data_IF_215657895426
#
_entry.id   IF_215657895426
#
_cell.length_a   1.000
_cell.length_b   1.000
_cell.length_c   1.000
_cell.angle_alpha   90.00
_cell.angle_beta   90.00
_cell.angle_gamma   90.00
#
_symmetry.space_group_name_H-M   'P 1'
#
loop_
_entity.id
_entity.type
_entity.pdbx_description
1 polymer ?
#
# COMPACT_ATOMS: atom_id res chain seq x y z
N UNK A 1 -10.75 3.21 19.68
CA UNK A 1 -11.01 2.21 18.73
C UNK A 1 -10.02 3.38 17.26
N UNK A 2 -9.66 2.67 16.22
CA UNK A 2 -9.06 3.43 15.22
C UNK A 2 -9.87 3.51 13.65
N UNK A 3 -10.04 3.86 13.61
CA UNK A 3 -11.19 4.24 12.44
C UNK A 3 -10.20 3.28 11.05
N UNK A 4 -8.77 3.48 11.07
CA UNK A 4 -7.81 2.18 10.12
C UNK A 4 -6.44 2.32 10.92
N UNK A 5 -6.11 1.38 10.44
CA UNK A 5 -4.66 0.38 11.09
C UNK A 5 -4.13 0.10 10.21
N UNK A 6 -2.94 0.34 10.11
CA UNK A 6 -2.15 -0.21 9.09
C UNK A 6 -1.08 -0.96 9.70
N UNK A 7 -0.69 -2.05 8.93
CA UNK A 7 0.07 -3.10 9.61
C UNK A 7 0.78 -3.59 8.51
N UNK A 8 2.11 -3.37 8.65
CA UNK A 8 3.50 -3.38 7.69
C UNK A 8 4.78 -2.91 7.77
N UNK A 9 5.26 -3.23 7.64
CA UNK A 9 7.21 -2.94 8.15
C UNK A 9 7.16 -1.37 7.17
N UNK A 10 8.12 -0.77 8.07
CA UNK A 10 8.67 0.80 7.55
C UNK A 10 10.03 -0.17 7.04
N UNK A 11 10.56 0.55 6.18
CA UNK A 11 11.86 -0.27 5.76
C UNK A 11 13.12 0.78 5.68
N UNK A 12 14.27 0.03 5.83
CA UNK A 12 15.26 0.73 5.51
C UNK A 12 16.17 0.96 4.04
N UNK A 13 15.62 1.58 3.31
CA UNK A 13 16.11 1.51 1.66
C UNK A 13 17.36 2.34 1.83
N UNK A 14 18.54 1.93 1.02
CA UNK A 14 19.47 2.29 0.26
C UNK A 14 19.10 2.53 -1.39
N UNK A 15 19.19 3.95 -1.47
CA UNK A 15 19.07 4.13 -2.84
C UNK A 15 20.59 4.45 -3.58
N UNK A 16 21.01 3.80 -4.28
CA UNK A 16 22.77 3.89 -5.28
C UNK A 16 22.08 4.43 -6.64
N UNK A 17 22.76 5.68 -6.75
CA UNK A 17 22.51 6.07 -8.23
C UNK A 17 24.11 6.76 -8.76
N UNK A 18 24.65 6.45 -10.14
CA UNK A 18 25.68 6.74 -10.19
C UNK A 18 26.77 8.17 -9.35
N UNK A 19 25.69 9.11 -9.10
CA UNK A 19 26.28 10.13 -7.93
C UNK A 19 26.25 9.99 -6.83
N UNK A 20 25.59 9.41 -6.34
CA UNK A 20 25.21 9.55 -4.66
C UNK A 20 24.64 8.01 -4.11
N UNK A 21 24.60 7.82 -2.51
CA UNK A 21 24.41 6.43 -2.05
C UNK A 21 23.34 7.50 -0.90
N UNK A 22 21.96 7.15 -0.83
CA UNK A 22 21.07 8.02 0.16
C UNK A 22 20.83 7.18 0.96
N UNK A 23 20.31 6.95 2.27
CA UNK A 23 19.74 6.17 2.71
C UNK A 23 18.24 6.71 3.18
N UNK A 24 17.09 5.85 3.26
CA UNK A 24 15.96 6.85 3.66
C UNK A 24 14.79 5.16 4.40
N UNK A 25 13.97 5.87 5.22
CA UNK A 25 13.10 5.24 5.46
C UNK A 25 11.79 4.92 4.27
N UNK A 26 11.44 4.07 3.98
CA UNK A 26 10.37 3.32 2.90
C UNK A 26 9.70 2.56 3.29
N UNK A 27 8.53 1.45 2.23
CA UNK A 27 8.00 0.66 2.53
C UNK A 27 6.55 1.03 2.66
N UNK A 28 5.64 0.35 2.44
CA UNK A 28 3.71 0.47 1.98
C UNK A 28 3.11 1.20 2.85
N UNK A 29 4.15 0.57 4.34
CA UNK A 29 3.35 1.24 5.62
C UNK A 29 3.51 3.00 5.81
N UNK A 30 5.13 3.00 5.59
CA UNK A 30 5.78 4.42 5.55
C UNK A 30 4.69 5.37 4.91
N UNK A 31 4.91 4.95 3.47
CA UNK A 31 4.03 6.08 2.24
C UNK A 31 2.39 6.20 2.99
N UNK A 32 1.85 4.81 3.25
CA UNK A 32 0.51 4.55 3.73
C UNK A 32 0.68 5.87 4.61
N UNK A 33 1.05 5.86 5.71
CA UNK A 33 0.81 6.49 6.98
C UNK A 33 1.33 8.03 6.70
N UNK A 34 2.44 8.18 6.08
CA UNK A 34 2.51 9.51 5.58
C UNK A 34 1.16 10.17 4.72
N UNK A 35 0.46 9.81 3.64
CA UNK A 35 -0.41 10.06 2.92
C UNK A 35 -1.96 10.25 3.68
N UNK A 36 -2.41 9.05 4.84
CA UNK A 36 -2.77 9.34 5.60
C UNK A 36 -3.03 10.09 6.99
N UNK A 37 -2.04 10.40 7.18
CA UNK A 37 -1.78 11.46 8.09
C UNK A 37 -2.87 12.87 8.66
N UNK A 38 -2.86 13.45 7.01
CA UNK A 38 -3.30 14.94 6.85
C UNK A 38 -4.73 14.87 6.46
N UNK A 39 -5.42 13.46 7.17
CA UNK A 39 -6.77 13.08 6.85
C UNK A 39 -7.59 13.32 8.22
N UNK A 40 -8.27 13.61 8.27
CA UNK A 40 -9.72 13.93 9.36
C UNK A 40 -9.85 12.30 9.90
N UNK A 41 -9.35 11.76 10.17
CA UNK A 41 -9.41 10.24 10.78
C UNK A 41 -8.84 9.52 11.69
N UNK A 42 -8.46 8.93 12.79
CA UNK A 42 -7.88 7.93 13.75
C UNK A 42 -7.20 7.25 13.17
N UNK A 43 -6.22 7.18 13.31
CA UNK A 43 -5.33 6.15 12.05
C UNK A 43 -4.00 5.59 13.00
N UNK A 44 -3.25 4.53 13.23
CA UNK A 44 -3.06 4.03 14.05
C UNK A 44 -1.82 3.36 12.57
N UNK A 45 -0.91 2.71 12.82
CA UNK A 45 0.52 2.06 12.39
C UNK A 45 0.86 1.11 13.50
N UNK A 46 0.77 -0.26 12.76
CA UNK A 46 1.85 -1.56 13.48
C UNK A 46 3.02 -1.88 12.73
N UNK A 47 4.21 -1.50 12.83
CA UNK A 47 5.02 -1.85 11.85
C UNK A 47 6.26 -2.87 13.40
N UNK A 48 7.13 -3.38 12.38
CA UNK A 48 9.07 -3.64 13.15
C UNK A 48 9.55 -2.99 12.64
N UNK A 49 10.85 -2.92 14.05
CA UNK A 49 11.66 -2.34 13.68
C UNK A 49 12.97 -3.18 14.30
N UNK A 50 14.30 -3.15 14.13
CA UNK A 50 15.27 -3.32 14.88
C UNK A 50 16.04 -1.73 15.61
N UNK A 51 16.47 -2.05 16.64
CA UNK A 51 17.30 -0.83 17.68
C UNK A 51 17.20 0.01 17.36
N UNK A 52 18.21 0.02 15.91
CA UNK A 52 18.97 0.70 15.06
C UNK A 52 18.82 1.49 14.40
N UNK A 53 17.05 1.09 14.16
CA UNK A 53 16.37 2.11 13.03
C UNK A 53 15.03 2.74 13.82
N UNK A 54 14.86 2.72 14.96
CA UNK A 54 14.27 3.71 16.01
C UNK A 54 13.48 5.20 15.67
N UNK A 55 15.03 5.92 15.34
CA UNK A 55 14.77 6.93 14.64
C UNK A 55 13.67 7.16 13.85
N UNK A 56 13.40 6.53 12.65
CA UNK A 56 12.47 6.58 11.79
C UNK A 56 10.81 6.37 12.82
N UNK A 57 10.77 6.00 13.76
CA UNK A 57 9.62 5.84 14.42
C UNK A 57 9.68 7.08 15.32
N UNK A 58 10.72 7.32 15.64
CA UNK A 58 10.43 8.84 16.60
C UNK A 58 10.45 10.08 15.80
N UNK A 59 10.92 10.03 14.24
CA UNK A 59 10.45 10.97 13.25
C UNK A 59 8.97 10.86 12.68
N UNK A 60 8.33 9.28 12.58
CA UNK A 60 6.72 9.61 12.09
C UNK A 60 5.86 10.01 13.31
N UNK A 61 6.43 10.14 14.97
CA UNK A 61 5.37 10.10 15.97
C UNK A 61 5.72 11.79 15.80
N UNK A 62 6.97 12.42 15.27
CA UNK A 62 7.21 13.70 15.41
C UNK A 62 6.44 14.34 14.29
N UNK A 63 5.84 13.58 13.13
CA UNK A 63 4.98 14.23 12.19
C UNK A 63 3.83 13.84 12.84
N UNK A 64 2.85 13.62 14.14
CA UNK A 64 1.72 13.27 14.56
C UNK A 64 0.90 11.98 14.30
N UNK A 65 2.01 11.01 13.65
CA UNK A 65 1.25 9.43 13.40
C UNK A 65 1.51 8.48 14.21
N UNK A 66 0.33 7.97 14.55
CA UNK A 66 0.55 7.34 16.30
C UNK A 66 0.85 5.87 15.62
N UNK A 67 2.18 5.47 16.35
CA UNK A 67 2.87 4.89 15.79
C UNK A 67 3.17 3.09 17.00
N UNK A 68 3.00 2.20 16.81
CA UNK A 68 2.97 0.92 17.62
C UNK A 68 4.04 0.22 16.94
N UNK A 69 5.59 0.30 17.80
CA UNK A 69 6.73 -0.61 17.21
C UNK A 69 6.76 -2.30 17.80
N UNK A 70 6.68 -2.92 16.79
CA UNK A 70 7.16 -4.38 17.52
C UNK A 70 8.89 -4.27 17.06
N UNK A 71 9.33 -5.46 18.34
CA UNK A 71 11.05 -5.40 18.47
C UNK A 71 11.24 -5.62 17.25
N UNK A 72 12.03 -6.32 16.38
CA UNK A 72 12.49 -7.05 15.73
C UNK A 72 14.00 -7.39 15.88
N UNK A 73 14.28 -8.49 15.07
CA UNK A 73 15.61 -8.80 15.23
C UNK A 73 16.74 -7.40 14.07
N UNK A 74 15.88 -7.77 13.23
CA UNK A 74 16.09 -6.62 12.33
C UNK A 74 15.09 -5.98 11.01
N UNK A 75 15.82 -4.62 10.51
CA UNK A 75 14.35 -4.06 9.85
C UNK A 75 14.58 -4.59 8.20
N UNK A 76 13.78 -4.51 7.39
CA UNK A 76 13.84 -4.99 6.35
C UNK A 76 14.52 -3.85 5.63
N UNK A 77 15.60 -4.49 4.98
CA UNK A 77 16.61 -3.36 4.16
C UNK A 77 16.53 -4.01 2.54
N UNK A 78 16.43 -2.44 1.89
CA UNK A 78 16.40 -2.63 0.42
C UNK A 78 17.36 -1.92 0.11
N UNK A 79 18.07 -2.60 -0.78
CA UNK A 79 19.01 -1.85 -1.34
C UNK A 79 18.45 -1.78 -3.54
N UNK A 80 18.34 -0.91 -3.41
CA UNK A 80 17.89 -0.07 -4.96
C UNK A 80 18.90 0.52 -5.80
N UNK A 81 19.20 -0.10 -7.08
CA UNK A 81 20.40 0.22 -7.40
C UNK A 81 19.63 0.43 -8.95
N UNK A 82 19.91 2.02 -9.48
CA UNK A 82 19.89 2.58 -10.56
C UNK A 82 21.20 2.87 -11.26
N UNK A 83 20.96 2.61 -12.73
CA UNK A 83 22.47 2.56 -13.83
C UNK A 83 22.03 4.26 -14.27
N UNK A 84 22.83 4.55 -15.19
CA UNK A 84 22.66 6.01 -15.61
C UNK A 84 20.80 5.77 -16.39
N UNK A 85 20.83 4.59 -16.95
CA UNK A 85 19.73 4.83 -17.31
C UNK A 85 18.42 4.21 -16.05
N UNK A 86 17.90 5.44 -15.76
CA UNK A 86 16.96 5.39 -14.53
C UNK A 86 15.59 3.99 -14.67
N UNK A 87 15.11 3.63 -15.76
CA UNK A 87 14.50 3.04 -16.60
C UNK A 87 14.51 1.45 -16.01
N UNK A 88 15.90 0.95 -15.62
CA UNK A 88 16.48 -0.62 -14.93
C UNK A 88 16.82 0.14 -13.43
N UNK A 89 15.96 -0.83 -12.99
CA UNK A 89 16.53 -0.43 -11.20
C UNK A 89 16.88 -2.05 -10.91
N UNK A 90 17.67 -2.10 -10.44
CA UNK A 90 18.13 -3.96 -9.47
C UNK A 90 17.39 -3.85 -8.02
N UNK A 91 16.89 -4.70 -7.47
CA UNK A 91 16.37 -4.05 -5.83
C UNK A 91 17.15 -5.61 -5.32
N UNK A 92 17.74 -5.30 -4.32
CA UNK A 92 17.65 -6.35 -3.76
C UNK A 92 17.23 -6.46 -2.39
N UNK A 93 17.29 -7.07 -1.18
CA UNK A 93 16.96 -7.32 0.34
C UNK A 93 18.36 -8.34 0.88
N UNK A 94 18.24 -6.93 1.70
CA UNK A 94 19.59 -7.02 2.57
C UNK A 94 19.71 -7.81 4.07
N UNK A 95 18.79 -7.31 4.49
CA UNK A 95 17.99 -7.82 5.84
C UNK A 95 16.23 -8.22 5.70
N UNK A 96 15.51 -9.20 6.31
CA UNK A 96 14.36 -9.05 6.64
C UNK A 96 13.64 -9.04 8.23
N UNK A 97 12.89 -8.57 8.28
CA UNK A 97 11.93 -8.35 9.82
C UNK A 97 11.69 -9.45 10.44
N UNK A 98 10.95 -10.00 11.45
CA UNK A 98 10.39 -10.91 11.99
C UNK A 98 9.09 -10.59 11.62
N UNK A 99 8.35 -11.83 11.08
CA UNK A 99 6.97 -11.84 10.83
C UNK A 99 6.12 -11.56 12.15
N UNK A 100 4.65 -10.30 11.46
CA UNK A 100 3.91 -10.23 12.36
C UNK A 100 3.41 -11.47 13.30
N UNK A 101 2.81 -11.19 14.52
CA UNK A 101 2.04 -12.39 15.15
C UNK A 101 0.77 -11.69 15.95
N UNK A 102 -0.47 -12.29 15.91
CA UNK A 102 -1.51 -12.37 16.73
C UNK A 102 -1.40 -11.67 17.90
N UNK A 103 -0.32 -11.86 18.82
CA UNK A 103 0.15 -11.67 20.12
C UNK A 103 0.01 -9.54 20.04
N UNK A 104 0.95 -9.65 18.99
CA UNK A 104 0.97 -8.34 18.73
C UNK A 104 -0.25 -7.22 18.29
N UNK A 105 -1.03 -7.71 18.07
CA UNK A 105 -2.27 -7.39 17.66
C UNK A 105 -3.60 -7.43 18.26
N UNK A 106 -3.41 -8.07 19.49
CA UNK A 106 -4.48 -8.43 20.09
C UNK A 106 -5.42 -7.59 20.87
N UNK A 107 -4.30 -6.68 21.36
CA UNK A 107 -5.25 -5.34 21.75
C UNK A 107 -5.59 -3.87 20.81
N UNK A 108 -5.07 -4.22 19.72
CA UNK A 108 -5.38 -3.17 18.91
C UNK A 108 -7.06 -3.12 18.14
N UNK A 109 -7.73 -2.53 18.14
CA UNK A 109 -9.12 -2.29 17.65
C UNK A 109 -8.98 -0.91 16.63
N UNK A 110 -9.80 -1.42 15.11
CA UNK A 110 -9.85 -0.68 14.23
C UNK A 110 -10.63 -1.29 13.26
N UNK A 111 -11.39 -0.24 12.63
CA UNK A 111 -12.70 -0.54 11.44
C UNK A 111 -12.51 -0.89 10.24
N UNK A 112 -10.77 -0.62 10.17
CA UNK A 112 -10.24 -1.17 8.74
C UNK A 112 -9.00 -1.89 9.17
N UNK A 113 -8.57 -2.90 8.91
CA UNK A 113 -6.76 -3.15 9.18
C UNK A 113 -6.21 -3.02 8.00
N UNK A 114 -5.88 -2.34 7.23
CA UNK A 114 -4.63 -2.27 5.91
C UNK A 114 -3.19 -3.12 6.14
N UNK A 115 -3.47 -4.26 5.67
CA UNK A 115 -1.98 -5.34 5.53
C UNK A 115 -1.36 -4.57 4.25
N UNK A 116 -0.27 -4.41 4.77
CA UNK A 116 0.83 -3.62 3.71
C UNK A 116 2.43 -4.93 3.55
N UNK A 117 2.17 -5.74 3.64
CA UNK A 117 3.42 -7.15 3.40
C UNK A 117 4.10 -6.94 1.85
N UNK A 118 4.86 -6.42 2.41
CA UNK A 118 6.93 -6.70 1.69
C UNK A 118 7.29 -7.75 1.16
N UNK A 119 7.05 -8.43 1.83
CA UNK A 119 7.09 -9.84 1.41
C UNK A 119 6.47 -11.50 2.17
N UNK A 120 6.53 -12.44 1.24
CA UNK A 120 5.57 -13.45 1.69
C UNK A 120 5.27 -13.74 2.79
N UNK A 121 6.39 -13.44 3.93
CA UNK A 121 6.84 -14.35 5.25
C UNK A 121 5.84 -13.39 6.27
N UNK A 122 5.40 -11.81 5.78
CA UNK A 122 5.27 -10.76 6.67
C UNK A 122 4.19 -11.03 7.76
N UNK A 123 2.98 -11.51 6.72
CA UNK A 123 2.27 -11.25 7.26
C UNK A 123 0.96 -12.99 7.03
N UNK A 124 1.50 -13.96 8.43
CA UNK A 124 0.58 -15.34 8.29
C UNK A 124 -0.44 -14.95 8.12
N UNK A 125 -1.10 -16.77 7.41
CA UNK A 125 -2.67 -16.31 6.76
C UNK A 125 -3.48 -16.74 8.26
N UNK A 126 -3.08 -17.38 9.30
CA UNK A 126 -3.99 -17.29 10.26
C UNK A 126 -3.90 -15.69 10.91
N UNK A 127 -2.76 -14.54 11.08
CA UNK A 127 -3.27 -13.44 10.98
C UNK A 127 -4.45 -12.72 10.46
N UNK A 128 -4.24 -12.75 9.26
CA UNK A 128 -5.12 -12.38 8.28
C UNK A 128 -6.69 -12.75 8.70
N UNK A 129 -6.97 -14.28 8.76
CA UNK A 129 -8.37 -14.88 9.97
C UNK A 129 -8.71 -14.48 10.74
N UNK A 130 -7.61 -13.66 11.60
CA UNK A 130 -7.98 -13.09 13.30
C UNK A 130 -8.62 -11.88 12.92
N UNK A 131 -7.90 -10.66 12.23
CA UNK A 131 -8.08 -9.68 11.94
C UNK A 131 -9.52 -9.51 11.23
N UNK A 132 -9.85 -10.13 10.31
CA UNK A 132 -11.23 -10.69 9.74
C UNK A 132 -12.48 -11.08 10.37
N UNK A 133 -12.14 -11.66 11.48
CA UNK A 133 -12.97 -11.91 12.20
C UNK A 133 -13.35 -11.00 13.20
N UNK A 134 -12.42 -9.67 13.32
CA UNK A 134 -12.43 -8.27 14.04
C UNK A 134 -13.21 -7.49 13.32
N UNK A 135 -12.82 -6.93 12.04
CA UNK A 135 -13.11 -6.21 11.39
C UNK A 135 -13.27 -6.51 9.77
N UNK A 136 -13.02 -5.22 8.85
CA UNK A 136 -13.10 -5.30 7.46
C UNK A 136 -11.23 -5.26 7.14
N UNK A 137 -11.19 -6.14 6.30
CA UNK A 137 -9.31 -6.53 5.87
C UNK A 137 -9.08 -5.81 4.19
N UNK A 138 -8.24 -4.98 4.43
CA UNK A 138 -7.79 -4.55 3.31
C UNK A 138 -6.61 -4.84 3.20
N UNK A 139 -5.91 -5.24 1.92
CA UNK A 139 -4.88 -5.88 1.76
C UNK A 139 -4.35 -5.31 0.63
N UNK A 140 -3.12 -4.56 0.41
CA UNK A 140 -2.02 -4.78 -1.06
C UNK A 140 -1.40 -6.10 -0.83
N UNK A 141 -1.67 -6.69 -2.27
CA UNK A 141 -0.95 -8.21 -2.57
C UNK A 141 0.78 -8.27 -2.78
N UNK A 142 1.31 -7.30 -2.66
CA UNK A 142 2.66 -6.79 -3.37
C UNK A 142 3.64 -8.20 -2.52
N UNK A 143 3.09 -8.11 -1.62
CA UNK A 143 4.42 -8.73 -0.82
C UNK A 143 4.17 -10.13 -1.23
N UNK A 144 2.73 -11.02 -1.06
CA UNK A 144 2.76 -12.17 -1.35
C UNK A 144 3.46 -12.58 -2.67
N UNK A 145 3.35 -12.03 -3.33
CA UNK A 145 4.14 -11.61 -4.42
C UNK A 145 5.81 -11.74 -4.74
N UNK A 146 6.57 -11.48 -3.83
CA UNK A 146 8.00 -11.85 -3.95
C UNK A 146 8.36 -12.45 -3.01
N UNK A 147 9.33 -12.99 -3.29
CA UNK A 147 10.25 -13.87 -2.37
C UNK A 147 11.81 -12.90 -2.98
N UNK A 148 12.56 -13.50 -1.50
CA UNK A 148 13.89 -13.34 -1.44
C UNK A 148 14.57 -14.76 -1.64
N UNK A 149 15.60 -14.81 -2.39
CA UNK A 149 16.37 -15.84 -3.04
C UNK A 149 18.00 -14.88 -3.30
N UNK A 150 18.63 -15.25 -2.41
CA UNK A 150 20.37 -14.91 -2.59
C UNK A 150 20.05 -13.14 -2.64
N UNK A 151 19.58 -12.77 -1.62
CA UNK A 151 19.28 -11.25 -1.77
C UNK A 151 18.42 -10.52 -2.95
N UNK A 152 18.10 -11.54 -3.79
CA UNK A 152 17.35 -10.55 -5.17
C UNK A 152 15.95 -11.29 -4.54
N UNK A 153 15.21 -10.41 -5.14
CA UNK A 153 13.75 -10.50 -5.27
C UNK A 153 13.18 -11.11 -6.07
N UNK A 154 13.05 -12.00 -5.95
CA UNK A 154 12.07 -12.50 -7.31
C UNK A 154 10.51 -12.83 -7.34
N UNK A 155 9.91 -12.51 -8.46
CA UNK A 155 8.59 -13.09 -8.20
C UNK A 155 8.04 -14.45 -8.27
N UNK A 156 6.73 -14.66 -7.12
CA UNK A 156 5.94 -15.88 -7.27
C UNK A 156 4.41 -16.05 -6.96
N UNK A 157 3.91 -16.71 -6.92
CA UNK A 157 2.45 -16.74 -7.00
C UNK A 157 2.13 -16.97 -5.52
N UNK A 158 0.74 -16.37 -5.28
CA UNK A 158 0.85 -17.00 -3.21
C UNK A 158 0.28 -18.04 -3.18
N UNK A 159 1.06 -18.81 -3.16
CA UNK A 159 0.16 -20.06 -2.45
C UNK A 159 -1.05 -20.47 -2.09
N UNK A 160 -1.01 -19.74 -0.99
CA UNK A 160 -2.35 -19.33 0.46
C UNK A 160 -3.58 -18.66 -0.28
N UNK A 161 -3.61 -17.76 -1.47
CA UNK A 161 -4.38 -17.19 -2.06
C UNK A 161 -5.97 -17.42 -1.88
N UNK A 162 -6.07 -19.16 -2.84
CA UNK A 162 -7.67 -19.34 -2.18
C UNK A 162 -7.62 -19.76 -0.84
N UNK A 163 -7.06 -19.41 -0.28
CA UNK A 163 -7.63 -19.43 1.31
C UNK A 163 -7.90 -18.14 1.80
N UNK A 164 -6.76 -17.58 1.55
CA UNK A 164 -7.03 -15.73 2.21
C UNK A 164 -7.90 -15.23 1.37
N UNK A 165 -7.97 -15.17 0.26
CA UNK A 165 -9.01 -13.81 -0.36
C UNK A 165 -10.21 -14.13 0.54
N UNK A 166 -11.14 -14.94 0.43
CA UNK A 166 -12.51 -15.28 1.31
C UNK A 166 -11.82 -14.10 2.77
N UNK A 167 -10.90 -13.87 3.40
CA UNK A 167 -11.26 -13.28 4.27
C UNK A 167 -10.64 -11.32 4.01
N UNK A 168 -10.57 -11.70 2.91
CA UNK A 168 -9.96 -9.91 2.33
C UNK A 168 -11.02 -9.03 1.79
N UNK A 169 -11.57 -7.81 2.42
CA UNK A 169 -12.91 -7.11 2.18
C UNK A 169 -12.52 -6.50 1.03
N UNK A 170 -11.01 -5.71 1.18
CA UNK A 170 -10.36 -4.58 -0.15
C UNK A 170 -9.30 -5.33 -0.66
N UNK A 171 -9.21 -6.06 -2.34
CA UNK A 171 -7.98 -5.77 -2.40
C UNK A 171 -7.72 -4.95 -3.15
N UNK A 172 -6.17 -4.74 -3.24
CA UNK A 172 -5.54 -4.02 -3.95
C UNK A 172 -4.23 -4.81 -4.71
N UNK A 173 -4.15 -4.55 -5.98
CA UNK A 173 -3.64 -5.28 -7.21
C UNK A 173 -3.19 -3.98 -8.30
N UNK A 174 -1.74 -4.22 -9.05
CA UNK A 174 -1.48 -3.51 -9.99
C UNK A 174 -1.60 -4.42 -11.40
N UNK A 175 -1.17 -3.88 -12.26
CA UNK A 175 -1.62 -4.63 -13.85
C UNK A 175 -0.28 -6.12 -13.63
N UNK A 176 0.65 -5.58 -13.05
CA UNK A 176 1.53 -7.31 -13.03
C UNK A 176 1.61 -7.99 -12.08
N UNK A 177 0.75 -7.56 -10.81
CA UNK A 177 0.43 -8.38 -9.72
C UNK A 177 -1.09 -9.39 -10.44
N UNK A 178 -2.07 -8.10 -11.01
CA UNK A 178 -3.11 -8.77 -11.21
C UNK A 178 -2.88 -9.57 -12.21
N UNK A 179 -1.65 -10.13 -13.00
CA UNK A 179 -1.24 -11.01 -14.26
C UNK A 179 -0.59 -12.21 -13.60
N UNK A 180 0.45 -12.01 -12.46
CA UNK A 180 0.62 -12.98 -11.57
C UNK A 180 -0.36 -13.72 -11.01
N UNK A 181 -1.18 -12.84 -10.23
CA UNK A 181 -2.56 -14.09 -9.37
C UNK A 181 -3.32 -14.28 -10.14
N UNK A 182 -3.61 -13.91 -10.93
CA UNK A 182 -5.16 -14.65 -11.82
C UNK A 182 -5.06 -15.68 -13.10
N UNK A 183 -3.72 -15.04 -13.77
CA UNK A 183 -3.12 -15.47 -15.07
C UNK A 183 -4.12 -14.90 -16.35
N UNK A 184 -4.95 -13.60 -16.11
CA UNK A 184 -5.16 -12.65 -16.81
C UNK A 184 -4.57 -11.17 -17.25
N UNK A 185 -4.61 -10.92 -18.31
CA UNK A 185 -4.40 -9.22 -18.30
C UNK A 185 -5.72 -8.72 -18.80
N UNK A 186 -6.91 -9.37 -18.70
CA UNK A 186 -8.21 -8.31 -18.89
C UNK A 186 -8.67 -8.50 -17.66
N UNK A 187 -8.51 -7.38 -17.44
CA UNK A 187 -9.07 -6.74 -16.21
C UNK A 187 -9.91 -6.61 -15.47
N UNK A 188 -11.35 -6.45 -16.54
CA UNK A 188 -12.51 -7.32 -15.96
C UNK A 188 -12.69 -9.08 -15.88
N UNK A 189 -11.86 -9.53 -16.12
CA UNK A 189 -11.94 -11.23 -16.01
C UNK A 189 -11.41 -11.32 -15.06
N UNK A 190 -9.99 -11.01 -14.52
CA UNK A 190 -9.19 -10.79 -13.28
C UNK A 190 -9.91 -10.45 -12.32
N UNK A 191 -11.03 -9.36 -11.93
CA UNK A 191 -11.53 -8.42 -11.26
C UNK A 191 -13.13 -9.59 -10.72
N UNK A 192 -13.51 -10.07 -11.96
CA UNK A 192 -14.27 -11.03 -11.29
C UNK A 192 -14.00 -12.44 -10.60
N UNK A 193 -12.80 -12.88 -11.10
CA UNK A 193 -12.20 -14.53 -10.68
C UNK A 193 -11.77 -14.26 -9.54
N UNK A 194 -11.66 -12.62 -8.79
CA UNK A 194 -10.93 -12.43 -7.44
C UNK A 194 -12.17 -12.51 -6.27
N UNK A 195 -13.31 -11.76 -7.08
CA UNK A 195 -14.62 -11.51 -6.57
C UNK A 195 -14.70 -12.98 -6.64
N UNK A 196 -15.49 -13.55 -7.46
CA UNK A 196 -15.41 -15.56 -7.47
C UNK A 196 -14.55 -16.00 -6.09
N UNK A 197 -13.29 -15.67 -5.63
CA UNK A 197 -12.45 -16.08 -5.08
C UNK A 197 -12.81 -15.87 -3.31
N UNK A 198 -14.14 -14.81 -3.66
CA UNK A 198 -14.66 -14.47 -2.21
C UNK A 198 -14.13 -12.71 -1.88
N UNK A 199 -12.99 -11.83 -2.29
CA UNK A 199 -12.97 -10.30 -2.24
C UNK A 199 -14.33 -9.96 -2.49
N UNK A 200 -14.72 -9.37 -1.71
CA UNK A 200 -15.59 -8.14 -1.47
C UNK A 200 -15.55 -6.98 -2.30
N UNK A 201 -14.05 -6.34 -2.58
CA UNK A 201 -14.28 -5.18 -3.61
C UNK A 201 -12.67 -5.15 -4.19
N UNK A 202 -12.87 -4.90 -5.50
CA UNK A 202 -10.95 -5.47 -6.02
C UNK A 202 -11.18 -4.22 -6.31
N UNK A 203 -9.67 -3.63 -6.11
CA UNK A 203 -9.18 -2.24 -6.79
C UNK A 203 -7.89 -2.40 -7.73
N UNK A 204 -7.62 -2.27 -8.92
CA UNK A 204 -7.14 -2.64 -9.82
C UNK A 204 -6.41 -1.04 -10.52
N UNK A 205 -5.28 -0.95 -9.90
CA UNK A 205 -4.30 0.16 -10.15
C UNK A 205 -3.56 -0.22 -11.75
N UNK A 206 -3.55 1.35 -12.87
CA UNK A 206 -3.69 0.58 -14.02
C UNK A 206 -2.55 2.02 -14.45
N UNK A 207 -1.46 2.50 -13.57
CA UNK A 207 -0.80 3.62 -13.54
C UNK A 207 -1.31 5.16 -14.28
N UNK A 208 -1.02 5.25 -15.49
CA UNK A 208 -1.38 6.65 -15.72
C UNK A 208 -2.83 6.39 -16.37
N UNK A 209 -3.74 5.18 -16.93
CA UNK A 209 -4.91 4.95 -17.17
C UNK A 209 -5.83 4.73 -16.40
N UNK A 210 -4.99 5.20 -14.18
CA UNK A 210 -6.11 4.96 -13.56
C UNK A 210 -6.50 4.35 -12.59
N UNK A 211 -7.78 3.14 -13.10
CA UNK A 211 -7.97 2.48 -11.99
C UNK A 211 -9.22 1.88 -12.25
N UNK A 212 -9.57 0.59 -11.81
CA UNK A 212 -10.91 -0.19 -11.66
C UNK A 212 -11.00 -0.81 -10.30
N UNK A 213 -12.48 -0.23 -10.21
CA UNK A 213 -12.91 -0.69 -8.95
C UNK A 213 -14.02 -1.72 -9.52
N UNK A 214 -13.99 -3.02 -8.73
CA UNK A 214 -15.52 -4.26 -9.08
C UNK A 214 -15.92 -4.14 -7.56
N UNK A 215 -17.23 -3.86 -7.50
CA UNK A 215 -17.74 -4.34 -6.56
C UNK A 215 -18.92 -4.97 -6.54
N UNK A 216 -19.89 -5.86 -6.11
CA UNK A 216 -21.28 -6.14 -6.17
C UNK A 216 -21.74 -5.89 -7.69
N UNK A 217 -21.01 -7.13 -8.31
CA UNK A 217 -21.00 -7.18 -9.70
C UNK A 217 -20.88 -5.78 -10.72
N UNK A 218 -20.40 -4.55 -10.12
CA UNK A 218 -20.69 -3.31 -11.03
C UNK A 218 -18.81 -3.13 -11.14
N UNK A 219 -18.29 -2.06 -12.19
CA UNK A 219 -16.94 -1.83 -12.40
C UNK A 219 -17.19 -0.45 -12.26
N UNK A 220 -16.40 0.61 -11.39
CA UNK A 220 -16.14 2.01 -11.78
C UNK A 220 -14.95 1.81 -11.98
N UNK A 221 -15.00 2.57 -13.66
CA UNK A 221 -14.10 3.36 -14.14
C UNK A 221 -13.20 4.32 -13.76
N UNK A 222 -12.20 4.83 -13.23
CA UNK A 222 -11.44 5.69 -12.57
C UNK A 222 -10.60 6.32 -13.26
N UNK A 223 -10.65 7.89 -13.35
CA UNK A 223 -9.68 7.97 -14.91
C UNK A 223 -8.48 8.91 -13.74
N UNK A 224 -7.63 8.65 -14.29
CA UNK A 224 -6.09 9.36 -14.03
C UNK A 224 -6.22 10.32 -14.08
N UNK A 225 -5.74 11.40 -12.73
CA UNK A 225 -5.77 13.05 -13.06
C UNK A 225 -4.73 13.21 -13.57
N UNK A 226 -4.39 14.09 -14.62
CA UNK A 226 -3.19 15.14 -14.63
C UNK A 226 -2.63 15.82 -14.18
N UNK A 227 -1.01 14.99 -13.61
CA UNK A 227 -0.30 15.73 -12.68
C UNK A 227 0.47 16.87 -13.43
N UNK A 228 0.90 17.85 -12.39
CA UNK A 228 1.59 19.06 -12.58
C UNK A 228 2.95 18.83 -13.37
N UNK A 229 3.87 17.68 -12.69
CA UNK A 229 4.63 16.89 -13.23
C UNK A 229 4.59 15.76 -13.03
N UNK A 230 5.98 14.58 -13.54
CA UNK A 230 6.15 13.28 -13.17
C UNK A 230 7.12 13.12 -12.74
N UNK A 231 7.47 13.05 -11.13
CA UNK A 231 8.93 12.99 -10.47
C UNK A 231 9.04 12.00 -9.94
N UNK A 232 8.19 10.92 -9.03
CA UNK A 232 8.36 10.14 -8.36
C UNK A 232 7.34 9.29 -8.19
N UNK A 233 7.31 8.58 -8.38
CA UNK A 233 6.40 7.18 -8.91
C UNK A 233 6.08 6.12 -7.28
N UNK A 234 7.36 6.05 -6.21
CA UNK A 234 7.67 5.19 -5.07
C UNK A 234 6.33 6.02 -4.35
N UNK A 235 5.57 4.71 -3.72
CA UNK A 235 4.46 5.25 -2.95
C UNK A 235 3.34 5.41 -3.19
N UNK A 236 2.65 5.62 -4.99
CA UNK A 236 1.35 6.43 -5.27
C UNK A 236 0.66 5.37 -5.02
N UNK A 237 0.78 3.71 -5.14
CA UNK A 237 -0.10 3.20 -5.07
C UNK A 237 -0.48 3.17 -3.46
N UNK A 238 0.60 2.78 -2.62
CA UNK A 238 -0.11 3.13 -1.24
C UNK A 238 -1.21 4.63 -0.66
N UNK A 239 0.06 5.47 -1.36
CA UNK A 239 -1.08 6.92 -1.57
C UNK A 239 -2.30 7.10 -2.13
N UNK A 240 -2.47 6.10 -2.93
CA UNK A 240 -3.84 5.77 -3.32
C UNK A 240 -4.62 4.81 -2.70
N UNK A 241 -4.60 3.80 -1.85
CA UNK A 241 -4.71 3.40 -0.91
C UNK A 241 -5.23 3.82 0.30
N UNK A 242 -4.23 4.92 1.27
CA UNK A 242 -4.33 5.46 2.20
C UNK A 242 -5.54 6.54 1.61
N UNK A 243 -5.76 7.47 0.40
CA UNK A 243 -6.95 7.91 0.66
C UNK A 243 -8.74 6.91 -0.09
N UNK A 244 -8.18 6.28 -0.47
CA UNK A 244 -9.30 5.12 -1.31
C UNK A 244 -9.98 4.85 0.26
N UNK A 245 -9.17 4.30 1.47
CA UNK A 245 -9.91 4.06 2.63
C UNK A 245 -10.21 4.84 3.37
N UNK A 246 -10.04 5.64 3.84
CA UNK A 246 -10.48 7.18 4.11
C UNK A 246 -11.82 7.62 3.58
N UNK A 247 -11.82 7.36 2.24
CA UNK A 247 -13.19 7.52 1.73
C UNK A 247 -14.27 6.50 2.08
N UNK A 248 -13.89 5.47 2.27
CA UNK A 248 -15.07 3.70 2.19
C UNK A 248 -14.95 4.01 3.26
N UNK A 249 -14.17 4.60 4.94
CA UNK A 249 -14.53 4.68 5.91
C UNK A 249 -15.51 6.08 6.23
N UNK A 250 -15.92 6.73 5.51
CA UNK A 250 -16.70 7.86 5.42
C UNK A 250 -17.78 7.06 4.84
N UNK A 251 -18.23 6.55 4.55
CA UNK A 251 -19.18 5.67 3.57
C UNK A 251 -19.37 6.06 1.95
N UNK A 252 -18.24 6.86 1.64
CA UNK A 252 -18.35 7.36 0.46
C UNK A 252 -18.57 6.18 -0.75
N UNK A 253 -19.17 6.28 -1.74
CA UNK A 253 -19.60 5.13 -2.93
C UNK A 253 -17.60 4.87 -3.58
N UNK A 254 -17.46 3.81 -3.66
CA UNK A 254 -16.28 3.48 -4.75
C UNK A 254 -15.66 4.21 -5.72
N UNK A 255 -16.42 4.94 -6.66
CA UNK A 255 -16.44 6.02 -7.28
C UNK A 255 -15.85 7.34 -6.66
N UNK A 256 -16.54 7.79 -5.35
CA UNK A 256 -16.04 8.95 -5.06
C UNK A 256 -15.01 8.58 -4.67
N UNK A 257 -14.52 7.55 -3.60
CA UNK A 257 -13.41 6.91 -3.17
C UNK A 257 -12.03 6.49 -4.10
N UNK A 258 -12.70 6.06 -4.88
CA UNK A 258 -11.45 5.88 -6.40
C UNK A 258 -11.08 7.09 -6.94
N UNK A 259 -11.81 8.05 -7.25
CA UNK A 259 -11.52 9.44 -7.93
C UNK A 259 -10.70 10.39 -6.62
N UNK A 260 -10.95 10.30 -5.50
CA UNK A 260 -10.16 10.57 -4.16
C UNK A 260 -8.85 10.12 -4.20
N UNK A 261 -8.80 8.56 -4.44
CA UNK A 261 -7.48 8.29 -4.65
C UNK A 261 -6.65 8.68 -5.43
N UNK A 262 -7.33 8.70 -6.85
CA UNK A 262 -6.35 8.97 -7.79
C UNK A 262 -5.95 10.47 -7.78
N UNK A 263 -6.97 11.46 -7.59
CA UNK A 263 -6.31 12.61 -7.41
C UNK A 263 -4.83 13.04 -6.60
N UNK A 264 -5.28 12.11 -4.90
CA UNK A 264 -4.03 12.00 -4.21
C UNK A 264 -2.74 11.28 -4.49
N UNK A 265 -2.84 10.31 -5.41
CA UNK A 265 -1.67 9.49 -6.20
C UNK A 265 -1.46 10.65 -7.44
N UNK A 266 -2.19 11.57 -7.86
CA UNK A 266 -1.76 12.60 -8.74
C UNK A 266 -0.53 13.64 -8.57
N UNK A 267 -1.12 13.55 -7.02
CA UNK A 267 -0.50 15.32 -6.14
C UNK A 267 0.38 14.59 -5.88
N UNK A 268 0.98 13.01 -5.83
CA UNK A 268 2.28 12.38 -5.20
C UNK A 268 3.14 12.30 -6.20
N UNK A 269 2.75 11.98 -7.03
CA UNK A 269 3.41 11.34 -8.49
C UNK A 269 4.40 12.97 -8.76
N UNK A 270 4.05 14.31 -8.54
CA UNK A 270 4.16 15.67 -8.93
C UNK A 270 5.96 15.40 -7.90
N UNK A 271 6.13 15.11 -6.90
CA UNK A 271 7.10 15.28 -5.91
C UNK A 271 7.68 14.03 -5.45
N UNK A 272 9.35 14.13 -4.86
CA UNK A 272 9.88 13.09 -4.28
C UNK A 272 9.38 12.56 -3.26
N UNK A 273 9.95 11.84 -2.26
CA UNK A 273 8.86 11.24 -1.30
C UNK A 273 7.45 11.39 -1.01
N UNK A 274 7.50 10.66 0.36
CA UNK A 274 5.62 10.55 0.78
C UNK A 274 4.80 11.89 0.14
N UNK A 275 3.62 11.51 0.27
CA UNK A 275 2.91 12.33 0.15
C UNK A 275 2.91 13.62 1.06
N UNK A 276 2.79 14.46 1.01
CA UNK A 276 2.62 16.21 2.18
C UNK A 276 1.22 16.75 1.34
N UNK A 277 0.08 16.70 0.93
CA UNK A 277 -0.41 17.39 -0.04
C UNK A 277 -1.99 17.46 1.45
N UNK A 278 -2.67 18.38 1.34
CA UNK A 278 -3.86 18.36 1.93
C UNK A 278 -5.27 17.72 2.14
N UNK A 279 -6.23 16.99 2.50
CA UNK A 279 -7.66 17.08 2.09
C UNK A 279 -8.49 18.31 1.06
N UNK A 280 -7.97 19.44 1.79
CA UNK A 280 -8.54 20.64 0.53
C UNK A 280 -7.43 20.76 -0.89
N UNK A 281 -6.08 20.31 -0.76
CA UNK A 281 -6.06 20.12 -2.07
C UNK A 281 -6.13 19.02 -3.27
N UNK A 282 -6.70 17.92 -2.48
CA UNK A 282 -7.35 16.55 -2.78
C UNK A 282 -8.94 17.55 -3.48
N UNK A 283 -9.72 17.89 -3.11
CA UNK A 283 -10.86 19.30 -3.41
C UNK A 283 -10.40 19.46 -4.40
N UNK A 284 -9.88 20.24 -4.35
CA UNK A 284 -9.40 21.33 -5.34
C UNK A 284 -9.09 20.65 -6.62
N UNK A 285 -8.23 19.85 -6.66
CA UNK A 285 -7.91 18.89 -8.37
C UNK A 285 -9.24 18.25 -8.59
N UNK A 286 -10.14 17.79 -7.65
CA UNK A 286 -11.25 17.53 -7.94
C UNK A 286 -12.33 18.20 -9.06
N UNK A 287 -12.37 19.05 -8.40
CA UNK A 287 -13.52 20.34 -8.63
C UNK A 287 -12.46 20.86 -10.45
N UNK A 288 -11.09 21.69 -9.95
CA UNK A 288 -10.47 21.97 -11.40
C UNK A 288 -11.12 21.25 -12.68
N UNK A 289 -10.64 19.25 -12.11
CA UNK A 289 -11.25 18.03 -13.25
C UNK A 289 -12.44 18.52 -13.39
N UNK A 290 -13.63 18.79 -12.64
CA UNK A 290 -14.67 18.83 -13.02
C UNK A 290 -15.02 19.80 -13.98
N UNK A 291 -14.61 20.92 -13.74
CA UNK A 291 -14.44 22.26 -14.95
C UNK A 291 -14.14 22.11 -16.04
N UNK A 292 -13.50 21.07 -15.92
CA UNK A 292 -12.75 21.08 -17.18
C UNK A 292 -13.18 20.03 -18.33
N UNK A 293 -14.38 19.60 -18.30
CA UNK A 293 -15.37 18.60 -18.44
C UNK A 293 -16.29 18.87 -19.38
#
# INVERSE_FOLDING_TARGET
MYDICCIGHITLDKVVTPEAEIFMAGGTSFYFSHAIRNMNVKYSLVTSLAASEMHFAEEMRSNDIEINVQPSAHTVYFENIYSHNQDHRTQRVLQTADPFTAAQLAGINASIFHLGPLLADDIPLDLIKMLAQRSAVSLDVQGYLRKVENNNVIAIDWKDKREALPYISILKINETEMEVLTGYKDVRKAAKLLSNWGVKEVVITLGSMGSVIYTDENFYIIPAYIPNAVTDATGCGDTYMAGYLYQRNKAATPQEAGAFAAAMASIKIAASGPFTGTEAAVVNMLEKAKNNK
#
